data_IF_626572700547
#
_entry.id   IF_626572700547
#
_cell.length_a   1.000
_cell.length_b   1.000
_cell.length_c   1.000
_cell.angle_alpha   90.00
_cell.angle_beta   90.00
_cell.angle_gamma   90.00
#
_symmetry.space_group_name_H-M   'P 1'
#
loop_
_entity.id
_entity.type
_entity.pdbx_description
1 polymer ?
#
# COMPACT_ATOMS: atom_id res chain seq x y z
N UNK A 1 16.77 -28.03 28.63
CA UNK A 1 15.59 -28.73 27.10
C UNK A 1 14.55 -28.10 27.26
N UNK A 2 14.72 -26.68 26.29
CA UNK A 2 13.07 -26.02 26.78
C UNK A 2 12.19 -26.82 25.61
N UNK A 3 11.02 -27.50 26.59
CA UNK A 3 10.16 -28.28 25.77
C UNK A 3 9.32 -26.96 25.00
N UNK A 4 8.89 -26.65 23.86
CA UNK A 4 8.12 -26.03 23.08
C UNK A 4 6.84 -26.16 23.61
N UNK A 5 6.36 -25.03 24.26
CA UNK A 5 4.99 -24.89 25.06
C UNK A 5 3.73 -23.91 24.01
N UNK A 6 2.74 -24.03 24.33
CA UNK A 6 1.45 -23.80 23.31
C UNK A 6 1.93 -22.31 23.00
N UNK A 7 2.52 -21.33 23.77
CA UNK A 7 3.05 -19.84 23.66
C UNK A 7 3.63 -19.70 22.74
N UNK A 8 5.21 -20.64 22.89
CA UNK A 8 6.48 -20.67 21.59
C UNK A 8 5.80 -21.14 20.43
N UNK A 9 4.64 -21.76 20.50
CA UNK A 9 4.30 -22.23 18.84
C UNK A 9 3.45 -21.07 18.74
N UNK A 10 2.31 -20.22 18.99
CA UNK A 10 1.77 -19.16 18.90
C UNK A 10 2.63 -17.79 18.44
N UNK A 11 3.70 -17.95 19.37
CA UNK A 11 4.82 -17.14 19.00
C UNK A 11 5.56 -17.17 17.42
N UNK A 12 5.93 -18.28 17.21
CA UNK A 12 6.40 -18.98 15.65
C UNK A 12 5.50 -18.78 14.72
N UNK A 13 4.37 -19.07 15.12
CA UNK A 13 3.56 -18.57 14.06
C UNK A 13 2.95 -17.38 13.71
N UNK A 14 2.99 -16.65 14.80
CA UNK A 14 2.76 -14.93 14.43
C UNK A 14 4.23 -14.35 13.59
N UNK A 15 5.23 -14.71 14.22
CA UNK A 15 6.94 -14.44 13.65
C UNK A 15 6.43 -14.67 11.79
N UNK A 16 6.16 -16.18 11.48
CA UNK A 16 5.95 -16.34 10.23
C UNK A 16 5.10 -15.93 9.49
N UNK A 17 3.38 -15.43 10.44
CA UNK A 17 3.07 -14.60 9.43
C UNK A 17 3.10 -12.99 9.08
N UNK A 18 3.97 -12.41 10.28
CA UNK A 18 4.44 -11.21 10.08
C UNK A 18 6.07 -11.14 8.72
N UNK A 19 6.95 -12.55 8.95
CA UNK A 19 7.52 -12.72 7.49
C UNK A 19 6.72 -12.54 6.34
N UNK A 20 5.70 -13.58 6.34
CA UNK A 20 5.12 -13.68 4.95
C UNK A 20 4.34 -12.26 4.73
N UNK A 21 3.40 -11.41 5.47
CA UNK A 21 3.16 -10.39 5.22
C UNK A 21 4.65 -8.89 4.59
N UNK A 22 5.34 -9.43 5.24
CA UNK A 22 6.44 -8.70 4.82
C UNK A 22 7.30 -8.77 3.67
N UNK A 23 7.47 -9.96 2.82
CA UNK A 23 7.75 -10.48 1.38
C UNK A 23 6.76 -10.11 0.68
N UNK A 24 5.43 -10.24 1.18
CA UNK A 24 4.00 -10.06 0.23
C UNK A 24 3.84 -8.48 0.12
N UNK A 25 4.21 -7.08 0.73
CA UNK A 25 3.84 -6.42 0.76
C UNK A 25 4.08 -5.49 -0.54
N UNK A 26 3.06 -4.85 -0.97
CA UNK A 26 3.34 -4.23 -2.68
C UNK A 26 4.11 -2.99 -2.30
N UNK A 27 5.30 -3.15 -3.32
CA UNK A 27 6.26 -1.88 -3.24
C UNK A 27 5.65 -0.80 -3.96
N UNK A 28 5.50 0.60 -3.56
CA UNK A 28 4.34 1.54 -4.30
C UNK A 28 5.37 1.42 -5.36
N UNK A 29 5.11 1.62 -6.63
CA UNK A 29 5.31 1.40 -7.94
C UNK A 29 4.70 2.68 -8.78
N UNK A 30 4.51 3.66 -7.87
CA UNK A 30 4.27 5.09 -8.56
C UNK A 30 5.59 5.58 -9.24
N UNK A 31 5.49 6.42 -9.86
CA UNK A 31 6.97 7.05 -11.06
C UNK A 31 6.58 8.55 -11.05
N UNK A 32 7.49 8.70 -10.72
CA UNK A 32 7.28 10.44 -10.66
C UNK A 32 7.18 11.22 -12.50
N UNK A 33 6.22 11.61 -12.84
CA UNK A 33 6.03 11.80 -13.90
C UNK A 33 6.24 13.84 -14.23
N UNK A 34 6.44 14.58 -13.05
CA UNK A 34 6.81 16.06 -13.18
C UNK A 34 5.16 16.59 -13.32
N UNK A 35 4.47 15.79 -12.80
CA UNK A 35 2.74 16.05 -13.12
C UNK A 35 2.10 15.79 -12.20
N UNK A 36 1.08 16.32 -11.63
CA UNK A 36 -0.03 15.48 -10.73
C UNK A 36 -0.48 14.15 -11.41
N UNK A 37 -0.82 13.07 -10.31
CA UNK A 37 -1.34 11.52 -10.79
C UNK A 37 -2.80 11.87 -10.60
N UNK A 38 -3.44 12.82 -10.36
CA UNK A 38 -5.07 12.76 -10.51
C UNK A 38 -5.04 13.10 -11.64
N UNK A 39 -5.68 12.53 -12.86
CA UNK A 39 -5.74 12.42 -14.53
C UNK A 39 -6.49 13.73 -14.92
N UNK A 40 -7.30 14.35 -13.87
CA UNK A 40 -8.02 15.62 -14.16
C UNK A 40 -7.82 16.83 -13.68
N UNK A 41 -6.52 17.02 -13.19
CA UNK A 41 -5.60 17.96 -12.86
C UNK A 41 -5.01 18.35 -13.69
N UNK A 42 -3.75 17.97 -14.16
CA UNK A 42 -2.72 18.21 -15.10
C UNK A 42 -1.53 19.28 -14.56
N UNK A 43 -1.24 19.45 -13.34
CA UNK A 43 -0.73 20.86 -12.89
C UNK A 43 0.45 20.03 -12.55
N UNK A 44 1.33 20.79 -13.11
CA UNK A 44 2.70 20.50 -12.68
C UNK A 44 3.35 20.07 -11.36
N UNK A 45 3.93 19.20 -11.06
CA UNK A 45 4.43 19.25 -9.58
C UNK A 45 6.26 19.21 -9.13
N UNK A 46 6.14 19.95 -8.37
CA UNK A 46 7.93 20.37 -8.18
C UNK A 46 8.37 19.64 -7.41
N UNK A 47 7.48 18.69 -6.56
CA UNK A 47 7.77 17.83 -5.18
C UNK A 47 6.49 16.92 -5.07
N UNK A 48 7.19 14.98 -4.20
CA UNK A 48 5.95 14.60 -4.83
C UNK A 48 4.97 14.10 -6.03
N UNK A 49 3.64 13.20 -5.96
CA UNK A 49 2.98 12.90 -6.94
C UNK A 49 1.85 13.29 -7.33
N UNK A 50 1.14 14.56 -6.07
CA UNK A 50 0.10 15.43 -6.17
C UNK A 50 0.28 16.80 -6.34
N UNK A 51 -0.07 17.55 -6.78
CA UNK A 51 -0.31 19.11 -6.60
C UNK A 51 -0.97 19.46 -5.15
N UNK A 52 -2.20 18.98 -4.60
CA UNK A 52 -2.86 19.08 -3.35
C UNK A 52 -3.51 17.70 -3.20
N UNK A 53 -3.52 17.90 -1.64
CA UNK A 53 -4.17 16.84 -0.62
C UNK A 53 -5.45 16.36 -1.42
N UNK A 54 -5.86 17.53 -1.78
CA UNK A 54 -7.85 16.81 -2.67
C UNK A 54 -7.13 16.17 -3.69
N UNK A 55 -6.23 16.30 -4.50
CA UNK A 55 -5.74 15.32 -5.90
C UNK A 55 -5.41 14.21 -5.52
N UNK A 56 -4.58 13.51 -4.15
CA UNK A 56 -4.33 12.80 -3.73
C UNK A 56 -5.70 11.99 -3.15
N UNK A 57 -6.22 12.58 -2.52
CA UNK A 57 -7.18 11.72 -2.05
C UNK A 57 -8.95 11.42 -3.28
N UNK A 58 -8.60 12.39 -4.01
CA UNK A 58 -9.54 11.58 -5.05
C UNK A 58 -8.99 10.86 -6.04
N UNK A 59 -7.52 10.75 -6.20
CA UNK A 59 -7.37 9.41 -6.55
C UNK A 59 -7.24 7.86 -5.98
N UNK A 60 -6.93 8.35 -4.73
CA UNK A 60 -6.73 6.69 -3.51
C UNK A 60 -8.59 6.60 -3.65
N UNK A 61 -9.49 7.13 -3.63
CA UNK A 61 -11.00 6.99 -4.19
C UNK A 61 -11.00 6.48 -5.04
N UNK A 62 -10.93 6.34 -6.14
CA UNK A 62 -10.73 6.14 -7.42
C UNK A 62 -10.22 4.51 -7.53
N UNK A 63 -9.19 4.45 -6.80
CA UNK A 63 -8.05 3.53 -6.94
C UNK A 63 -8.59 2.59 -5.81
N UNK A 64 -8.88 2.84 -4.67
CA UNK A 64 -9.94 1.67 -3.99
C UNK A 64 -11.29 1.13 -4.64
N UNK A 65 -11.79 1.98 -5.43
CA UNK A 65 -12.77 2.11 -6.15
C UNK A 65 -12.90 0.66 -7.45
N UNK A 66 -11.78 0.35 -8.12
CA UNK A 66 -10.98 -0.10 -9.30
C UNK A 66 -10.62 -1.35 -8.36
N UNK A 67 -10.29 -1.55 -7.60
CA UNK A 67 -9.82 -2.28 -6.57
C UNK A 67 -10.77 -3.30 -5.57
N UNK A 68 -11.85 -2.90 -5.35
CA UNK A 68 -13.38 -3.44 -5.04
C UNK A 68 -14.05 -3.85 -6.10
N UNK A 69 -14.04 -3.24 -7.32
CA UNK A 69 -14.68 -3.36 -8.78
C UNK A 69 -14.35 -5.05 -8.95
N UNK A 70 -13.44 -5.30 -9.21
CA UNK A 70 -11.94 -6.08 -9.75
C UNK A 70 -12.86 -7.37 -9.54
N UNK A 71 -13.39 -7.30 -7.58
CA UNK A 71 -14.09 -8.81 -6.77
C UNK A 71 -15.38 -9.04 -7.12
N UNK A 72 -15.74 -8.56 -8.43
CA UNK A 72 -16.95 -9.09 -9.34
C UNK A 72 -16.50 -9.82 -10.21
#
# INVERSE_FOLDING_TARGET
>A
MTHPDPIDEAAERERQMIEIALANRPKPTMTYTGFCHNGDCGEKTSKGFFCCSECREDYERIERAKQQRRVA
#
